data_IF_377565767951
#
_entry.id   IF_377565767951
#
_cell.length_a   1.000
_cell.length_b   1.000
_cell.length_c   1.000
_cell.angle_alpha   90.00
_cell.angle_beta   90.00
_cell.angle_gamma   90.00
#
_symmetry.space_group_name_H-M   'P 1'
#
loop_
_entity.id
_entity.type
_entity.pdbx_description
1 polymer ?
#
# COMPACT_ATOMS: atom_id res chain seq x y z
N UNK A 1 -15.03 37.05 16.24
CA UNK A 1 -13.33 37.58 16.35
C UNK A 1 -12.45 36.48 15.34
N UNK A 2 -12.78 35.37 15.41
CA UNK A 2 -11.69 33.96 15.28
C UNK A 2 -11.86 34.36 12.93
N UNK A 3 -12.71 34.36 12.82
CA UNK A 3 -13.39 34.72 11.52
C UNK A 3 -12.80 35.91 10.88
N UNK A 4 -12.42 36.56 11.58
CA UNK A 4 -12.46 38.38 10.97
C UNK A 4 -10.39 38.10 11.49
N UNK A 5 -10.12 37.87 12.02
CA UNK A 5 -8.57 37.66 12.27
C UNK A 5 -7.83 36.71 10.78
N UNK A 6 -8.85 35.22 10.69
CA UNK A 6 -8.53 34.47 9.40
C UNK A 6 -8.65 35.28 7.91
N UNK A 7 -9.65 36.03 7.70
CA UNK A 7 -10.19 36.80 6.49
C UNK A 7 -8.60 38.29 6.49
N UNK A 8 -8.15 38.58 7.23
CA UNK A 8 -7.29 39.57 7.53
C UNK A 8 -6.26 38.82 7.00
N UNK A 9 -5.90 37.64 7.40
CA UNK A 9 -4.81 37.07 7.17
C UNK A 9 -3.90 36.51 5.71
N UNK A 10 -5.49 35.91 5.37
CA UNK A 10 -5.78 35.98 3.72
C UNK A 10 -5.40 36.71 2.95
N UNK A 11 -6.01 38.12 3.37
CA UNK A 11 -5.38 39.34 2.71
C UNK A 11 -4.70 39.57 2.42
N UNK A 12 -3.57 39.74 3.36
CA UNK A 12 -2.30 39.53 4.04
C UNK A 12 -0.92 38.52 3.21
N UNK A 13 -1.84 37.81 3.38
CA UNK A 13 -1.30 36.21 2.28
C UNK A 13 -1.59 36.90 0.97
N UNK A 14 -1.89 36.68 0.74
CA UNK A 14 -2.58 37.50 -1.20
C UNK A 14 -1.73 38.55 -1.61
N UNK A 15 -1.16 39.89 -0.51
CA UNK A 15 -0.70 40.80 -0.87
C UNK A 15 0.26 40.44 -0.79
N UNK A 16 1.39 40.15 0.23
CA UNK A 16 2.38 39.75 0.24
C UNK A 16 3.23 38.70 -0.07
N UNK A 17 2.71 37.54 -0.65
CA UNK A 17 2.59 36.13 -0.97
C UNK A 17 2.51 35.84 -2.63
N UNK A 18 2.25 36.92 -3.01
CA UNK A 18 1.48 36.75 -4.76
C UNK A 18 3.12 35.86 -6.00
N UNK A 19 4.37 36.90 -5.63
CA UNK A 19 5.15 36.19 -6.49
C UNK A 19 5.70 34.81 -6.30
N UNK A 20 5.45 34.42 -4.76
CA UNK A 20 5.70 33.06 -4.49
C UNK A 20 4.75 31.77 -5.10
N UNK A 21 3.24 32.45 -5.07
CA UNK A 21 2.30 31.59 -5.44
C UNK A 21 2.18 31.33 -6.70
N UNK A 22 2.85 32.38 -7.49
CA UNK A 22 2.90 32.17 -9.16
C UNK A 22 4.21 31.44 -9.66
N UNK A 23 4.74 31.30 -8.62
CA UNK A 23 6.31 30.22 -8.96
C UNK A 23 5.76 29.04 -8.35
N UNK A 24 5.04 28.68 -7.30
CA UNK A 24 4.07 27.36 -6.95
C UNK A 24 3.35 26.99 -8.27
N UNK A 25 2.31 27.94 -9.07
CA UNK A 25 1.83 27.44 -10.06
C UNK A 25 2.74 27.10 -11.48
N UNK A 26 3.32 27.98 -12.08
CA UNK A 26 4.54 27.74 -12.61
C UNK A 26 4.90 25.76 -12.16
N UNK A 27 5.39 26.13 -11.44
CA UNK A 27 6.04 24.43 -10.89
C UNK A 27 5.29 23.51 -11.36
N UNK A 28 3.80 23.59 -10.32
CA UNK A 28 2.77 22.69 -10.79
C UNK A 28 2.62 22.32 -11.89
N UNK A 29 2.19 23.43 -12.95
CA UNK A 29 1.80 23.20 -14.28
C UNK A 29 3.20 22.69 -15.37
N UNK A 30 4.34 22.98 -15.03
CA UNK A 30 5.50 22.72 -16.22
C UNK A 30 6.55 21.36 -15.69
N UNK A 31 6.39 21.08 -13.95
CA UNK A 31 6.61 19.52 -13.74
C UNK A 31 6.38 18.74 -14.44
N UNK A 32 7.47 18.06 -14.84
CA UNK A 32 7.32 16.35 -15.46
C UNK A 32 7.87 15.41 -14.71
N UNK A 33 7.52 14.15 -14.80
CA UNK A 33 7.63 13.28 -13.95
C UNK A 33 8.28 11.96 -14.45
N UNK A 34 9.27 11.25 -14.47
CA UNK A 34 9.44 10.23 -15.11
C UNK A 34 8.38 8.41 -13.97
N UNK A 35 8.67 8.97 -12.86
CA UNK A 35 8.01 7.85 -12.51
C UNK A 35 7.51 8.42 -10.75
N UNK A 36 6.51 7.39 -10.20
CA UNK A 36 6.07 7.99 -9.38
C UNK A 36 6.58 8.55 -7.86
N UNK A 37 7.52 8.06 -7.82
CA UNK A 37 8.17 8.45 -6.47
C UNK A 37 9.03 9.46 -7.09
N UNK A 38 8.93 10.19 -8.08
CA UNK A 38 9.40 11.66 -7.74
C UNK A 38 7.77 12.87 -7.65
N UNK A 39 6.70 11.93 -8.14
CA UNK A 39 5.54 12.91 -7.86
C UNK A 39 5.11 12.67 -6.27
N UNK A 40 5.54 11.93 -5.42
CA UNK A 40 5.90 11.90 -4.08
C UNK A 40 6.60 12.65 -3.68
N UNK A 41 7.73 12.77 -4.20
CA UNK A 41 8.98 14.14 -3.79
C UNK A 41 8.25 14.95 -3.50
N UNK A 42 7.52 15.57 -5.13
CA UNK A 42 7.35 16.93 -5.43
C UNK A 42 5.64 16.88 -4.52
N UNK A 43 4.74 16.35 -4.14
CA UNK A 43 3.80 16.60 -3.23
C UNK A 43 4.09 17.00 -2.14
N UNK A 44 4.76 16.44 -1.71
CA UNK A 44 5.55 16.52 -0.11
C UNK A 44 6.20 18.18 0.18
N UNK A 45 7.44 18.07 -1.08
CA UNK A 45 7.57 19.86 -1.11
C UNK A 45 6.20 20.75 -1.08
N UNK A 46 5.68 20.63 -2.12
CA UNK A 46 4.51 21.71 -2.62
C UNK A 46 3.13 21.79 -0.96
N UNK A 47 2.57 20.50 -0.56
CA UNK A 47 2.29 20.62 1.45
C UNK A 47 3.12 21.19 1.87
N UNK A 48 4.23 20.91 1.76
CA UNK A 48 5.43 22.05 3.20
C UNK A 48 5.43 23.55 2.39
N UNK A 49 5.83 23.54 1.31
CA UNK A 49 5.25 25.04 0.60
C UNK A 49 3.97 25.84 1.10
N UNK A 50 2.86 24.84 0.89
CA UNK A 50 1.53 25.57 1.18
C UNK A 50 0.80 25.69 2.50
N UNK A 51 1.38 24.48 3.53
CA UNK A 51 1.73 24.74 4.93
C UNK A 51 2.39 26.25 5.42
N UNK A 52 2.97 27.27 4.73
CA UNK A 52 3.06 28.33 4.74
C UNK A 52 2.41 29.46 4.61
N UNK A 53 0.83 28.91 4.21
CA UNK A 53 -0.22 29.83 4.18
C UNK A 53 -0.86 29.83 5.10
N UNK A 54 -1.98 30.61 5.62
CA UNK A 54 -3.14 31.11 6.78
C UNK A 54 -3.66 29.88 6.63
N UNK A 55 -4.57 30.28 5.40
CA UNK A 55 -5.66 29.11 5.03
C UNK A 55 -4.99 28.92 3.53
N UNK A 56 -4.66 27.84 2.93
CA UNK A 56 -4.50 27.33 1.56
C UNK A 56 -5.59 27.60 0.56
N UNK A 57 -7.01 26.92 1.21
CA UNK A 57 -7.98 27.00 0.49
C UNK A 57 -8.09 28.78 0.02
N UNK A 58 -8.48 29.49 0.86
CA UNK A 58 -8.88 30.93 1.19
C UNK A 58 -7.94 31.57 -0.19
N UNK A 59 -6.63 31.34 0.04
CA UNK A 59 -5.58 32.62 0.06
C UNK A 59 -5.24 31.83 -1.61
N UNK A 60 -5.63 30.53 -2.34
CA UNK A 60 -5.07 30.12 -3.44
C UNK A 60 -6.50 30.21 -4.43
N UNK A 61 -7.70 30.22 -3.76
CA UNK A 61 -9.12 31.28 -4.56
C UNK A 61 -8.62 32.56 -5.36
N UNK A 62 -7.64 33.13 -5.00
CA UNK A 62 -7.39 34.41 -5.42
C UNK A 62 -6.19 34.41 -6.46
N UNK A 63 -6.17 33.26 -6.91
CA UNK A 63 -5.07 33.14 -8.22
C UNK A 63 -5.64 31.84 -9.27
N UNK A 64 -5.16 32.04 -10.19
CA UNK A 64 -5.07 31.34 -11.48
C UNK A 64 -4.36 29.38 -10.57
N UNK A 65 -4.51 28.99 -9.49
CA UNK A 65 -4.18 27.64 -9.03
C UNK A 65 -5.07 26.65 -9.78
N UNK A 66 -4.04 25.50 -10.17
CA UNK A 66 -4.22 24.36 -11.49
C UNK A 66 -4.78 23.49 -10.37
N UNK A 67 -6.06 23.64 -10.09
CA UNK A 67 -6.81 22.98 -8.94
C UNK A 67 -7.05 21.81 -9.25
N UNK A 68 -7.24 21.38 -10.32
CA UNK A 68 -7.14 20.14 -10.96
C UNK A 68 -6.36 18.88 -10.87
N UNK A 69 -5.00 19.90 -11.23
CA UNK A 69 -3.73 18.88 -11.31
C UNK A 69 -3.22 18.69 -10.16
N UNK A 70 -2.95 19.76 -9.24
CA UNK A 70 -2.71 19.36 -7.86
C UNK A 70 -3.28 18.77 -6.99
N UNK A 71 -4.69 18.34 -7.48
CA UNK A 71 -5.54 17.16 -6.62
C UNK A 71 -5.11 15.88 -7.09
N UNK A 72 -5.08 15.99 -8.41
CA UNK A 72 -4.60 14.40 -9.09
C UNK A 72 -3.05 14.19 -9.03
N UNK A 73 -2.26 15.43 -8.71
CA UNK A 73 -1.00 14.55 -8.06
C UNK A 73 -0.79 14.14 -6.40
N UNK A 74 -1.67 14.68 -5.75
CA UNK A 74 -1.91 14.29 -4.87
C UNK A 74 -2.57 12.91 -4.11
N UNK A 75 -3.84 12.80 -5.03
CA UNK A 75 -4.63 11.81 -5.03
C UNK A 75 -3.45 10.48 -5.57
N UNK A 76 -2.71 10.71 -6.52
CA UNK A 76 -2.05 9.51 -7.34
C UNK A 76 -1.23 9.37 -5.63
N UNK A 77 -0.46 10.85 -5.31
CA UNK A 77 0.99 10.07 -4.07
C UNK A 77 0.10 9.58 -2.89
N UNK A 78 -1.11 9.89 -2.89
CA UNK A 78 -1.71 8.76 -1.34
C UNK A 78 -2.14 7.70 -1.91
N UNK A 79 -2.47 7.27 -3.24
CA UNK A 79 -3.06 5.95 -3.79
C UNK A 79 -1.81 4.70 -3.60
N UNK A 80 -0.63 5.58 -4.03
CA UNK A 80 0.38 4.89 -4.20
C UNK A 80 1.42 5.23 -3.19
N UNK A 81 1.25 5.79 -1.93
CA UNK A 81 2.08 5.33 -0.59
C UNK A 81 1.24 4.13 0.23
N UNK A 82 -0.37 4.25 0.23
CA UNK A 82 -1.42 3.67 0.67
C UNK A 82 -1.00 2.14 0.38
N UNK A 83 -0.98 1.68 -0.82
CA UNK A 83 -0.34 0.50 -1.32
C UNK A 83 0.59 -0.05 -0.95
N UNK A 84 1.87 1.25 -0.95
CA UNK A 84 3.35 0.67 -0.54
C UNK A 84 3.91 0.40 0.41
N UNK A 85 2.79 0.97 1.16
CA UNK A 85 2.52 0.54 3.10
C UNK A 85 2.49 -0.82 3.04
N UNK A 86 1.01 -0.80 2.65
CA UNK A 86 0.40 -2.62 2.90
C UNK A 86 2.11 -3.40 2.37
N UNK A 87 2.40 -3.44 1.23
CA UNK A 87 3.73 -4.28 0.76
C UNK A 87 4.78 -4.44 1.70
N UNK A 88 4.80 -2.91 2.37
CA UNK A 88 5.68 -2.74 3.23
C UNK A 88 6.26 -3.59 4.73
N UNK A 89 4.68 -3.10 5.13
CA UNK A 89 4.32 -4.31 5.82
C UNK A 89 4.30 -5.24 6.09
N UNK A 90 4.21 -6.31 4.80
CA UNK A 90 4.49 -7.57 5.07
C UNK A 90 5.28 -7.82 4.55
N UNK A 91 6.49 -7.07 3.75
CA UNK A 91 8.07 -7.07 3.91
C UNK A 91 8.52 -7.26 5.14
N UNK A 92 8.13 -6.58 6.22
CA UNK A 92 8.90 -6.28 7.69
C UNK A 92 9.00 -7.75 8.20
N UNK A 93 7.22 -8.46 8.00
CA UNK A 93 6.95 -9.98 9.09
C UNK A 93 8.06 -10.63 9.28
N UNK A 94 9.10 -10.57 10.27
CA UNK A 94 9.77 -11.79 10.40
C UNK A 94 8.79 -12.76 10.70
N UNK A 95 9.36 -13.72 10.52
CA UNK A 95 9.06 -15.58 10.42
C UNK A 95 9.20 -15.63 12.11
N UNK A 96 10.46 -15.21 12.20
CA UNK A 96 11.34 -15.87 14.37
C UNK A 96 11.34 -14.58 14.94
N UNK A 97 10.25 -13.73 15.11
CA UNK A 97 10.19 -12.51 16.01
C UNK A 97 10.73 -12.45 17.54
N UNK A 98 10.88 -14.18 18.08
CA UNK A 98 10.99 -14.85 19.36
C UNK A 98 9.86 -13.96 20.42
N UNK A 99 8.66 -13.37 20.05
CA UNK A 99 7.80 -12.94 20.09
C UNK A 99 6.74 -13.96 21.19
N UNK A 100 6.63 -13.82 22.62
CA UNK A 100 5.69 -14.88 22.96
C UNK A 100 4.22 -14.75 22.37
N UNK A 101 3.88 -14.43 21.08
CA UNK A 101 2.95 -14.54 20.33
C UNK A 101 2.18 -15.61 19.91
N UNK A 102 1.09 -16.24 20.58
CA UNK A 102 0.49 -17.69 20.08
C UNK A 102 0.28 -17.80 18.51
N UNK A 103 0.71 -19.18 18.44
CA UNK A 103 0.93 -19.15 16.42
C UNK A 103 -0.74 -18.51 16.09
N UNK A 104 -2.21 -19.21 17.27
CA UNK A 104 -3.03 -18.62 16.01
C UNK A 104 -3.27 -17.03 16.36
N UNK A 105 -2.71 -16.55 17.14
CA UNK A 105 -2.78 -15.17 16.74
C UNK A 105 -1.90 -14.42 15.44
N UNK A 106 -0.51 -15.39 15.57
CA UNK A 106 0.41 -14.76 14.15
C UNK A 106 -0.33 -15.54 12.87
N UNK A 107 -0.97 -16.57 13.01
CA UNK A 107 -1.75 -17.12 11.78
C UNK A 107 -3.37 -15.94 11.11
N UNK A 108 -3.41 -15.05 12.58
CA UNK A 108 -4.58 -14.63 12.27
C UNK A 108 -4.29 -13.05 11.86
N UNK A 109 -3.37 -12.55 12.41
CA UNK A 109 -2.73 -11.44 11.44
C UNK A 109 -2.18 -11.78 10.15
N UNK A 110 -1.89 -12.70 10.16
CA UNK A 110 -1.11 -12.90 8.46
C UNK A 110 -2.27 -12.93 8.04
N UNK A 111 -3.62 -13.48 8.20
CA UNK A 111 -4.55 -13.98 7.20
C UNK A 111 -5.41 -12.75 7.33
N UNK A 112 -5.26 -11.45 8.07
CA UNK A 112 -6.29 -10.30 7.72
C UNK A 112 -5.18 -9.58 7.02
N UNK A 113 -4.02 -9.36 7.12
CA UNK A 113 -2.93 -8.83 5.81
C UNK A 113 -2.95 -9.44 4.47
N UNK A 114 -3.61 -10.90 4.27
CA UNK A 114 -3.80 -11.27 2.79
C UNK A 114 -5.24 -10.39 2.11
N UNK A 115 -6.02 -10.42 3.40
CA UNK A 115 -7.63 -9.98 3.25
C UNK A 115 -7.19 -8.12 2.41
N UNK A 116 -6.15 -7.63 3.35
CA UNK A 116 -5.89 -6.01 3.19
C UNK A 116 -5.64 -5.84 1.41
N UNK A 117 -4.58 -6.78 1.53
CA UNK A 117 -3.57 -6.90 0.15
C UNK A 117 -4.73 -7.15 -1.12
N UNK A 118 -6.10 -8.02 -0.86
CA UNK A 118 -6.89 -8.53 -1.82
C UNK A 118 -7.79 -7.19 -1.79
N UNK A 119 -8.31 -6.41 -0.64
CA UNK A 119 -8.74 -5.42 -0.72
C UNK A 119 -8.21 -3.75 -1.77
N UNK A 120 -6.91 -3.84 -1.33
CA UNK A 120 -6.25 -3.04 -1.75
C UNK A 120 -6.14 -3.35 -3.48
N UNK A 121 -5.55 -4.49 -3.81
CA UNK A 121 -5.86 -4.92 -5.60
C UNK A 121 -7.12 -4.71 -5.99
N UNK A 122 -8.32 -5.03 -5.42
CA UNK A 122 -9.38 -5.19 -6.10
C UNK A 122 -9.68 -3.25 -6.03
N UNK A 123 -9.30 -2.77 -5.20
CA UNK A 123 -9.11 -1.32 -5.01
C UNK A 123 -8.13 -0.08 -6.15
N UNK A 124 -7.16 -0.88 -6.70
CA UNK A 124 -6.18 -0.09 -7.75
C UNK A 124 -6.76 -0.91 -8.78
N UNK A 125 -7.26 -1.93 -8.97
CA UNK A 125 -8.01 -2.27 -10.41
C UNK A 125 -9.21 -0.85 -10.57
N UNK A 126 -10.15 -1.02 -10.02
CA UNK A 126 -11.42 0.28 -9.80
C UNK A 126 -10.62 1.76 -10.07
N UNK A 127 -9.55 2.20 -9.68
CA UNK A 127 -8.86 3.20 -9.45
C UNK A 127 -7.84 3.66 -11.46
N UNK A 128 -7.53 2.21 -11.66
CA UNK A 128 -6.85 2.25 -12.99
C UNK A 128 -8.13 2.49 -14.18
N UNK A 129 -9.33 2.15 -13.40
CA UNK A 129 -10.93 2.57 -14.92
C UNK A 129 -11.15 4.09 -14.54
N UNK A 130 -10.58 4.07 -13.33
CA UNK A 130 -11.76 5.71 -13.19
C UNK A 130 -10.72 7.02 -13.61
N UNK A 131 -9.26 6.85 -12.63
CA UNK A 131 -8.51 8.29 -12.64
C UNK A 131 -7.11 8.05 -13.84
N UNK A 132 -6.97 6.88 -14.76
CA UNK A 132 -5.73 6.64 -15.22
C UNK A 132 -5.89 7.53 -16.07
N UNK A 133 -6.92 7.65 -17.15
CA UNK A 133 -7.18 9.29 -18.58
C UNK A 133 -6.74 10.67 -17.73
N UNK A 134 -6.87 10.88 -16.54
CA UNK A 134 -6.84 12.25 -15.87
C UNK A 134 -5.53 12.18 -15.62
N UNK A 135 -5.08 11.59 -15.16
CA UNK A 135 -3.46 11.55 -14.74
C UNK A 135 -2.28 11.44 -16.06
N UNK A 136 -2.97 10.82 -17.01
CA UNK A 136 -2.31 10.63 -18.65
C UNK A 136 -2.46 12.29 -19.04
N UNK A 137 -3.28 13.07 -18.60
CA UNK A 137 -3.66 14.35 -19.05
C UNK A 137 -2.74 15.13 -18.53
N UNK A 138 -2.71 14.78 -17.38
CA UNK A 138 -1.57 15.77 -16.53
C UNK A 138 -0.21 15.57 -16.43
N UNK A 139 0.13 14.55 -17.27
CA UNK A 139 1.29 13.99 -17.18
C UNK A 139 1.95 13.44 -15.79
N UNK A 140 0.96 12.98 -15.35
CA UNK A 140 1.24 12.01 -13.88
C UNK A 140 1.74 10.05 -14.36
N UNK A 141 2.97 10.27 -14.00
CA UNK A 141 2.69 8.40 -14.33
C UNK A 141 2.11 7.57 -14.21
N UNK A 142 1.61 6.54 -14.56
CA UNK A 142 0.79 5.68 -14.48
C UNK A 142 1.12 4.35 -14.85
N UNK A 143 2.70 4.10 -14.97
CA UNK A 143 3.59 2.83 -15.04
C UNK A 143 2.93 2.33 -13.96
N UNK A 144 3.05 2.67 -12.69
CA UNK A 144 3.06 2.01 -10.93
C UNK A 144 1.76 1.42 -10.76
N UNK A 145 0.68 2.01 -11.80
CA UNK A 145 -0.76 1.19 -11.69
C UNK A 145 -1.21 -0.61 -12.81
N UNK A 146 0.40 -0.52 -13.54
CA UNK A 146 -0.32 -1.83 -14.42
C UNK A 146 0.39 -3.25 -13.41
N UNK A 147 0.38 -3.99 -13.97
CA UNK A 147 0.58 -5.32 -13.45
C UNK A 147 1.79 -5.29 -13.63
N UNK A 148 2.70 -4.95 -14.06
CA UNK A 148 3.81 -5.22 -13.72
C UNK A 148 4.35 -3.80 -12.82
N UNK A 149 3.70 -3.03 -12.19
CA UNK A 149 3.91 -1.97 -10.94
C UNK A 149 3.56 -2.56 -9.85
N UNK A 150 3.01 -1.81 -9.15
CA UNK A 150 3.00 -2.22 -7.67
C UNK A 150 1.47 -3.57 -7.52
N UNK A 151 1.31 -4.11 -8.43
CA UNK A 151 0.46 -5.03 -8.59
C UNK A 151 1.24 -6.70 -8.30
N UNK A 152 2.33 -6.20 -9.19
CA UNK A 152 3.52 -7.60 -9.14
C UNK A 152 3.89 -7.53 -7.77
N UNK A 153 4.54 -6.29 -7.16
CA UNK A 153 4.87 -6.13 -5.42
C UNK A 153 3.82 -6.98 -4.83
N UNK A 154 2.53 -6.49 -4.95
CA UNK A 154 1.62 -7.14 -3.87
C UNK A 154 1.40 -8.78 -4.67
N UNK A 155 1.32 -9.39 -5.40
CA UNK A 155 1.53 -10.56 -5.67
C UNK A 155 2.61 -11.36 -4.76
N UNK A 156 3.67 -10.62 -4.80
CA UNK A 156 5.33 -11.27 -4.08
C UNK A 156 5.12 -11.44 -2.76
N UNK A 157 4.28 -10.41 -2.52
CA UNK A 157 3.79 -9.76 -1.34
C UNK A 157 3.43 -11.08 -0.64
N UNK A 158 2.27 -11.23 -0.84
CA UNK A 158 1.45 -12.34 -0.99
C UNK A 158 1.82 -14.05 -0.78
N UNK A 159 2.87 -13.96 -1.86
CA UNK A 159 3.92 -14.93 -1.93
C UNK A 159 4.74 -15.72 -0.38
N UNK A 160 4.97 -14.15 0.14
CA UNK A 160 5.93 -14.06 1.43
C UNK A 160 5.07 -14.47 2.39
N UNK A 161 3.70 -13.80 2.53
CA UNK A 161 2.64 -14.07 3.80
C UNK A 161 2.43 -15.70 3.88
N UNK A 162 2.13 -16.33 2.55
CA UNK A 162 2.07 -18.33 2.27
C UNK A 162 3.50 -18.85 3.03
N UNK A 163 4.92 -17.83 2.73
CA UNK A 163 6.04 -18.79 3.46
C UNK A 163 6.06 -18.75 5.02
N UNK A 164 5.60 -17.30 5.61
CA UNK A 164 5.94 -17.09 6.88
C UNK A 164 4.88 -17.69 7.69
N UNK A 165 3.48 -18.10 7.06
CA UNK A 165 2.12 -18.69 7.61
C UNK A 165 2.79 -20.49 7.76
N UNK A 166 3.03 -20.74 6.95
CA UNK A 166 3.86 -22.53 6.60
C UNK A 166 4.81 -22.62 7.35
N UNK A 167 5.72 -21.48 7.58
CA UNK A 167 7.10 -21.72 8.24
C UNK A 167 6.38 -22.13 9.78
N UNK A 168 5.52 -21.04 10.25
CA UNK A 168 4.74 -20.83 11.78
C UNK A 168 3.95 -22.18 12.09
N UNK A 169 3.75 -22.41 10.95
CA UNK A 169 2.40 -23.45 10.73
C UNK A 169 3.49 -25.27 11.68
N UNK A 170 4.36 -24.90 10.77
CA UNK A 170 5.42 -26.08 10.71
C UNK A 170 5.68 -26.43 12.16
N UNK A 171 6.47 -25.22 12.38
CA UNK A 171 7.49 -25.24 13.86
C UNK A 171 5.92 -25.62 15.02
N UNK A 172 4.97 -25.59 14.38
CA UNK A 172 3.89 -25.59 15.84
C UNK A 172 3.93 -27.49 16.02
N UNK A 173 3.06 -27.43 14.65
CA UNK A 173 3.01 -28.57 14.71
C UNK A 173 4.35 -29.79 15.11
N UNK A 174 6.15 -29.27 14.70
CA UNK A 174 6.64 -30.17 15.27
C UNK A 174 6.82 -29.94 16.44
N UNK A 175 6.56 -28.55 17.47
CA UNK A 175 6.50 -28.14 19.12
C UNK A 175 5.18 -29.43 19.91
N UNK A 176 4.32 -29.74 18.87
CA UNK A 176 3.59 -30.38 19.73
C UNK A 176 3.27 -31.66 19.25
N UNK A 177 3.83 -32.70 18.86
CA UNK A 177 3.97 -34.19 18.37
C UNK A 177 2.75 -34.84 19.38
N UNK A 178 1.35 -35.09 18.73
CA UNK A 178 0.24 -35.52 19.53
C UNK A 178 -0.88 -35.56 19.37
N UNK A 179 -1.18 -33.86 19.74
CA UNK A 179 -2.31 -33.24 19.49
C UNK A 179 -3.29 -33.35 18.41
N UNK A 180 -4.71 -33.61 18.90
CA UNK A 180 -5.99 -33.40 17.44
C UNK A 180 -6.04 -32.19 16.69
N UNK A 181 -4.98 -31.14 16.77
CA UNK A 181 -5.29 -29.89 16.54
C UNK A 181 -4.00 -30.06 14.88
N UNK A 182 -3.40 -31.13 15.06
CA UNK A 182 -2.07 -31.16 13.98
C UNK A 182 -3.48 -31.02 12.41
N UNK A 183 -4.19 -31.85 12.45
CA UNK A 183 -5.05 -31.68 11.42
C UNK A 183 -5.43 -30.41 10.86
N UNK A 184 -6.24 -29.92 11.68
CA UNK A 184 -6.63 -28.63 11.62
C UNK A 184 -5.74 -27.60 11.21
N UNK A 185 -4.62 -27.73 11.76
CA UNK A 185 -3.38 -26.62 11.41
C UNK A 185 -2.66 -26.77 10.09
N UNK A 186 -3.13 -27.86 9.30
CA UNK A 186 -2.80 -28.58 8.23
C UNK A 186 -3.70 -27.97 7.23
N UNK A 187 -4.69 -28.22 7.14
CA UNK A 187 -6.09 -28.09 6.26
C UNK A 187 -6.31 -26.60 6.56
N UNK A 188 -6.00 -25.73 7.26
CA UNK A 188 -6.07 -24.12 7.48
C UNK A 188 -4.96 -23.60 6.85
N UNK A 189 -3.63 -24.35 6.71
CA UNK A 189 -2.67 -24.02 6.02
C UNK A 189 -2.29 -24.10 4.58
N UNK A 190 -2.96 -25.51 4.20
CA UNK A 190 -3.65 -25.68 2.74
C UNK A 190 -4.49 -24.95 2.35
N UNK A 191 -5.58 -24.43 2.67
CA UNK A 191 -6.43 -23.38 2.13
C UNK A 191 -6.02 -22.04 2.23
N UNK A 192 -5.08 -21.95 3.18
CA UNK A 192 -4.39 -20.14 3.10
C UNK A 192 -3.96 -20.77 1.76
N UNK A 193 -2.81 -21.20 1.97
CA UNK A 193 -1.59 -21.28 0.90
C UNK A 193 -2.66 -21.40 -0.97
N UNK A 194 -3.70 -21.87 -0.99
CA UNK A 194 -4.34 -21.97 -1.86
C UNK A 194 -4.71 -20.60 -2.20
N UNK A 195 -5.47 -19.87 -1.40
CA UNK A 195 -5.78 -18.83 -1.73
C UNK A 195 -4.92 -17.78 -2.26
N UNK A 196 -3.56 -17.83 -1.31
CA UNK A 196 -2.51 -16.86 -2.55
C UNK A 196 -2.30 -17.53 -3.31
N UNK A 197 -1.86 -18.63 -3.79
CA UNK A 197 -1.92 -19.42 -4.89
C UNK A 197 -2.51 -18.31 -6.62
N UNK A 198 -4.15 -18.71 -5.72
CA UNK A 198 -5.01 -17.87 -7.22
C UNK A 198 -5.00 -16.41 -6.84
N UNK A 199 -4.86 -15.66 -5.83
CA UNK A 199 -4.31 -14.39 -6.03
C UNK A 199 -2.90 -13.87 -6.32
N UNK A 200 -1.63 -14.85 -6.37
CA UNK A 200 -0.62 -14.24 -6.92
C UNK A 200 -0.44 -15.07 -8.13
N UNK A 201 -1.24 -15.86 -8.88
CA UNK A 201 -1.28 -16.55 -9.91
C UNK A 201 -0.34 -17.75 -10.13
N UNK A 202 0.84 -18.09 -8.72
CA UNK A 202 1.44 -18.87 -8.72
C UNK A 202 2.54 -19.37 -7.28
N UNK A 203 3.11 -19.51 -6.70
CA UNK A 203 4.23 -19.69 -5.97
C UNK A 203 5.41 -19.84 -6.60
N UNK A 204 6.20 -19.42 -5.85
CA UNK A 204 7.84 -19.50 -5.98
C UNK A 204 8.01 -20.76 -5.07
N UNK A 205 9.45 -20.71 -5.58
CA UNK A 205 10.20 -22.54 -5.31
C UNK A 205 10.09 -22.85 -3.79
N UNK A 206 10.42 -21.75 -2.85
CA UNK A 206 10.23 -21.87 -1.36
C UNK A 206 9.06 -22.62 -0.96
N UNK A 207 8.39 -21.17 -1.63
CA UNK A 207 6.72 -21.36 -0.96
C UNK A 207 6.33 -22.89 -1.11
N UNK A 208 6.49 -23.30 -2.21
CA UNK A 208 6.20 -24.37 -2.91
C UNK A 208 6.66 -25.54 -1.99
N UNK A 209 7.94 -25.70 -1.74
CA UNK A 209 8.55 -26.72 -1.01
C UNK A 209 8.08 -26.64 0.76
N UNK A 210 8.05 -25.57 1.38
CA UNK A 210 7.46 -25.58 2.16
C UNK A 210 5.76 -26.01 2.18
N UNK A 211 4.74 -25.96 1.33
CA UNK A 211 4.13 -26.58 0.81
C UNK A 211 3.89 -28.12 0.90
N UNK A 212 4.88 -28.43 0.01
CA UNK A 212 5.05 -29.95 -0.08
C UNK A 212 5.23 -30.83 1.35
N UNK A 213 6.35 -29.74 2.16
CA UNK A 213 6.63 -30.58 3.46
C UNK A 213 5.11 -30.60 4.21
N UNK A 214 4.64 -29.57 4.24
CA UNK A 214 2.97 -29.56 5.23
C UNK A 214 2.53 -30.73 4.71
N UNK A 215 1.92 -30.76 3.08
CA UNK A 215 0.72 -31.64 2.76
C UNK A 215 1.81 -32.93 3.23
N UNK A 216 2.91 -33.49 3.40
CA UNK A 216 3.39 -34.78 3.76
C UNK A 216 3.12 -34.89 4.93
N UNK A 217 3.14 -34.11 6.16
CA UNK A 217 2.59 -34.06 7.65
C UNK A 217 1.10 -34.83 7.31
N UNK A 218 -0.07 -34.39 6.50
CA UNK A 218 -0.80 -34.92 6.63
C UNK A 218 -1.16 -36.18 6.28
N UNK A 219 -0.61 -36.72 5.08
CA UNK A 219 -0.61 -38.27 4.70
C UNK A 219 0.16 -38.90 5.34
N UNK A 220 0.74 -38.50 6.84
CA UNK A 220 1.11 -39.56 7.56
C UNK A 220 0.01 -39.88 8.98
N UNK A 221 -0.84 -38.34 8.76
CA UNK A 221 -1.65 -38.59 9.62
C UNK A 221 -3.03 -39.47 9.27
N UNK A 222 -3.07 -39.59 8.18
CA UNK A 222 -4.56 -40.52 7.75
C UNK A 222 -4.25 -42.23 7.35
N UNK A 223 -2.91 -42.51 8.45
CA UNK A 223 -3.03 -43.90 8.15
C UNK A 223 -2.56 -44.59 9.67
#
# INVERSE_FOLDING_TARGET
MYVYLSFAQIKTDVETKGDFINGLINKVQMTTYTDVEQVLTFVDWLDQQLSTLSDETGVLKHFSWPERKADALREAAFEYRDLKCVVTEISSLNADDGSPTSCEATLRKISSLLDKLEKSMKRLVNLRSSVMPCYKQFGIPTEWMLDSGIASKMRVASVTLAKVYMKRALKEITAYTGGGNEAVLVAQSVRFTYRVHQFAGGLDSEAMRAFEELTQRSRLTAV
#
